data_IF_828028635375
#
_entry.id   IF_828028635375
#
_cell.length_a   1.000
_cell.length_b   1.000
_cell.length_c   1.000
_cell.angle_alpha   90.00
_cell.angle_beta   90.00
_cell.angle_gamma   90.00
#
_symmetry.space_group_name_H-M   'P 1'
#
loop_
_entity.id
_entity.type
_entity.pdbx_description
1 polymer ?
#
# COMPACT_ATOMS: atom_id res chain seq x y z
N UNK A 1 1.25 -17.78 -14.44
CA UNK A 1 1.97 -18.75 -14.19
C UNK A 1 2.76 -17.61 -12.94
N UNK A 2 3.93 -17.00 -13.61
CA UNK A 2 4.72 -16.04 -12.55
C UNK A 2 3.75 -15.56 -11.70
N UNK A 3 2.67 -14.76 -12.18
CA UNK A 3 1.69 -13.97 -11.36
C UNK A 3 1.50 -14.69 -10.05
N UNK A 4 0.70 -15.88 -10.12
CA UNK A 4 0.38 -17.25 -9.17
C UNK A 4 1.34 -17.15 -7.85
N UNK A 5 2.54 -17.36 -8.96
CA UNK A 5 3.77 -17.67 -7.95
C UNK A 5 3.97 -16.74 -6.55
N UNK A 6 4.39 -15.34 -7.27
CA UNK A 6 4.25 -14.19 -6.71
C UNK A 6 3.42 -13.71 -5.37
N UNK A 7 2.08 -14.10 -6.25
CA UNK A 7 1.07 -14.34 -5.13
C UNK A 7 0.72 -14.56 -4.25
N UNK A 8 1.21 -16.15 -3.77
CA UNK A 8 1.43 -17.43 -2.91
C UNK A 8 2.51 -16.59 -2.05
N UNK A 9 3.64 -16.62 -3.03
CA UNK A 9 4.91 -16.09 -2.31
C UNK A 9 4.66 -14.67 -1.30
N UNK A 10 3.70 -13.84 -1.63
CA UNK A 10 2.97 -12.50 -0.70
C UNK A 10 2.20 -13.22 0.30
N UNK A 11 1.59 -14.00 0.43
CA UNK A 11 0.92 -14.38 1.23
C UNK A 11 1.23 -15.27 2.11
N UNK A 12 2.81 -16.53 1.88
CA UNK A 12 3.52 -16.88 2.88
C UNK A 12 4.21 -15.79 3.34
N UNK A 13 4.61 -14.78 2.68
CA UNK A 13 5.39 -13.93 3.96
C UNK A 13 4.44 -12.63 4.80
N UNK A 14 3.31 -12.63 4.28
CA UNK A 14 2.26 -11.79 4.99
C UNK A 14 1.68 -12.78 6.29
N UNK A 15 1.73 -14.30 6.29
CA UNK A 15 1.72 -15.01 7.09
C UNK A 15 2.98 -15.24 8.22
N UNK A 16 4.39 -15.20 7.57
CA UNK A 16 5.51 -15.22 8.32
C UNK A 16 5.60 -13.94 9.28
N UNK A 17 5.20 -12.68 8.42
CA UNK A 17 5.06 -11.16 8.92
C UNK A 17 4.03 -11.61 10.55
N UNK A 18 3.44 -11.87 10.56
CA UNK A 18 2.18 -11.90 11.60
C UNK A 18 2.85 -13.16 12.91
N UNK A 19 3.39 -14.15 12.59
CA UNK A 19 3.76 -15.43 13.31
C UNK A 19 5.03 -14.86 13.51
N UNK A 20 5.61 -14.33 13.28
CA UNK A 20 7.07 -13.86 13.59
C UNK A 20 7.12 -13.07 15.08
N UNK A 21 7.58 -13.47 16.12
CA UNK A 21 7.31 -12.51 17.37
C UNK A 21 8.50 -11.47 17.56
N UNK A 22 9.88 -11.43 16.79
CA UNK A 22 10.45 -10.31 16.37
C UNK A 22 10.59 -9.27 15.53
N UNK A 23 9.89 -7.70 15.81
CA UNK A 23 9.54 -6.55 15.27
C UNK A 23 10.34 -6.54 14.19
N UNK A 24 11.89 -6.87 14.28
CA UNK A 24 12.23 -6.28 13.20
C UNK A 24 12.51 -7.44 11.63
N UNK A 25 12.68 -8.74 12.42
CA UNK A 25 12.22 -9.87 11.15
C UNK A 25 10.70 -9.26 10.84
N UNK A 26 9.60 -9.69 11.47
CA UNK A 26 8.30 -9.03 11.27
C UNK A 26 8.27 -7.94 10.10
N UNK A 27 8.68 -6.78 10.27
CA UNK A 27 9.44 -5.67 9.21
C UNK A 27 10.15 -6.26 8.11
N UNK A 28 11.01 -6.95 8.25
CA UNK A 28 12.01 -7.66 6.78
C UNK A 28 10.83 -8.11 6.16
N UNK A 29 9.84 -9.24 6.94
CA UNK A 29 8.91 -9.95 6.17
C UNK A 29 8.14 -9.21 5.28
N UNK A 30 7.40 -8.61 5.81
CA UNK A 30 6.49 -7.20 5.37
C UNK A 30 7.33 -6.93 4.02
N UNK A 31 8.64 -6.31 4.55
CA UNK A 31 9.06 -5.69 3.06
C UNK A 31 9.65 -6.49 1.76
N UNK A 32 9.47 -8.17 2.08
CA UNK A 32 9.64 -8.94 1.15
C UNK A 32 7.99 -8.80 0.45
N UNK A 33 6.82 -8.94 1.05
CA UNK A 33 5.74 -8.91 0.28
C UNK A 33 5.27 -7.36 -0.67
N UNK A 34 6.12 -6.05 -0.08
CA UNK A 34 6.52 -4.74 -0.99
C UNK A 34 7.26 -5.62 -2.03
N UNK A 35 8.17 -5.34 -2.19
CA UNK A 35 9.21 -6.15 -3.08
C UNK A 35 8.68 -6.87 -4.37
N UNK A 36 7.72 -7.85 -3.54
CA UNK A 36 7.48 -8.65 -4.68
C UNK A 36 6.22 -8.23 -5.55
N UNK A 37 5.30 -7.49 -4.91
CA UNK A 37 4.13 -6.07 -5.55
C UNK A 37 4.93 -5.72 -6.60
N UNK A 38 6.48 -4.65 -6.34
CA UNK A 38 6.98 -4.19 -7.40
C UNK A 38 7.06 -5.12 -8.51
N UNK A 39 7.49 -6.24 -8.78
CA UNK A 39 7.23 -7.27 -9.14
C UNK A 39 6.16 -7.23 -10.04
N UNK A 40 5.12 -7.61 -9.26
CA UNK A 40 3.56 -7.83 -10.09
C UNK A 40 3.51 -6.90 -10.86
N UNK A 41 3.98 -5.72 -10.52
CA UNK A 41 3.29 -4.38 -11.50
C UNK A 41 4.46 -3.97 -12.52
N UNK A 42 5.86 -4.81 -12.78
CA UNK A 42 6.64 -4.68 -13.59
C UNK A 42 5.83 -5.65 -14.84
N UNK A 43 5.47 -7.07 -14.49
CA UNK A 43 4.74 -8.16 -15.26
C UNK A 43 3.82 -7.70 -15.60
N UNK A 44 3.04 -6.55 -15.04
CA UNK A 44 1.46 -5.88 -15.18
C UNK A 44 2.24 -5.06 -16.16
N UNK A 45 2.98 -4.53 -16.70
CA UNK A 45 3.30 -3.41 -17.51
C UNK A 45 3.30 -2.04 -16.94
N UNK A 46 3.52 -1.64 -15.33
CA UNK A 46 3.17 -1.03 -14.71
C UNK A 46 4.37 -0.96 -14.22
N UNK A 47 5.06 0.73 -15.10
CA UNK A 47 6.65 0.51 -14.41
C UNK A 47 6.67 1.82 -13.37
N UNK A 48 5.47 2.78 -14.26
CA UNK A 48 5.30 4.09 -13.09
C UNK A 48 4.80 3.29 -11.63
N UNK A 49 4.00 2.70 -12.04
CA UNK A 49 3.57 2.21 -10.05
C UNK A 49 4.70 1.43 -9.45
N UNK A 50 5.53 0.23 -10.53
CA UNK A 50 6.84 -0.23 -9.88
C UNK A 50 7.63 0.82 -9.03
N UNK A 51 8.28 1.66 -9.94
CA UNK A 51 8.98 2.16 -9.27
C UNK A 51 8.68 3.25 -7.85
N UNK A 52 7.33 3.87 -7.80
CA UNK A 52 7.06 4.62 -6.84
C UNK A 52 6.66 3.72 -5.55
N UNK A 53 6.43 2.11 -5.66
CA UNK A 53 6.55 1.39 -4.68
C UNK A 53 7.70 0.79 -4.02
N UNK A 54 8.40 1.18 -5.22
CA UNK A 54 9.86 0.34 -4.85
C UNK A 54 10.11 1.42 -3.53
N UNK A 55 10.07 2.88 -3.92
CA UNK A 55 10.72 4.28 -3.18
C UNK A 55 9.74 3.98 -1.87
N UNK A 56 8.23 3.80 -1.87
CA UNK A 56 7.79 4.03 -0.35
C UNK A 56 7.80 2.54 0.28
N UNK A 57 8.29 1.47 -0.27
CA UNK A 57 8.79 0.52 0.26
C UNK A 57 9.80 0.74 1.36
N UNK A 58 10.80 1.46 0.35
CA UNK A 58 12.12 1.69 1.05
C UNK A 58 12.46 2.44 2.18
N UNK A 59 11.29 3.20 2.02
CA UNK A 59 11.22 4.17 2.88
C UNK A 59 10.50 4.20 3.96
N UNK A 60 9.36 3.39 4.19
CA UNK A 60 8.43 2.82 4.83
C UNK A 60 9.98 1.50 5.65
N UNK A 61 10.26 0.67 4.58
CA UNK A 61 10.88 -0.05 5.54
C UNK A 61 12.37 0.72 6.82
N UNK A 62 12.58 1.43 6.11
CA UNK A 62 14.11 2.43 6.80
C UNK A 62 13.56 2.99 8.31
N UNK A 63 11.96 3.57 8.21
CA UNK A 63 10.99 4.29 9.29
C UNK A 63 10.87 3.30 10.40
N UNK A 64 10.28 1.76 9.57
CA UNK A 64 9.86 0.59 10.51
C UNK A 64 11.32 -0.06 11.24
N UNK A 65 12.79 -0.35 10.86
CA UNK A 65 13.31 -0.61 11.69
C UNK A 65 14.13 0.25 12.40
N UNK A 66 13.82 1.73 12.05
CA UNK A 66 14.35 2.70 12.98
C UNK A 66 13.34 2.85 14.47
N UNK A 67 11.61 2.66 14.29
CA UNK A 67 10.99 2.18 15.09
C UNK A 67 10.45 1.20 15.94
N UNK A 68 11.68 0.23 15.54
CA UNK A 68 11.39 -1.56 16.32
C UNK A 68 12.83 -1.87 16.72
N UNK A 69 14.08 -0.82 16.11
CA UNK A 69 15.28 -2.18 16.64
C UNK A 69 15.52 -1.53 18.22
N UNK A 70 14.86 -0.76 18.77
CA UNK A 70 14.82 -0.39 20.59
C UNK A 70 13.69 -0.77 21.19
N UNK A 71 12.78 -1.62 20.44
CA UNK A 71 11.33 -2.13 21.52
C UNK A 71 11.25 -3.50 21.48
N UNK A 72 11.11 -3.72 22.86
CA UNK A 72 10.80 -4.87 23.38
C UNK A 72 9.27 -4.81 23.68
N UNK A 73 8.89 -5.10 22.73
CA UNK A 73 7.07 -4.99 23.34
C UNK A 73 6.87 -6.51 23.65
N UNK A 74 6.35 -6.04 25.13
CA UNK A 74 5.68 -6.92 25.86
C UNK A 74 4.32 -7.95 25.16
N UNK A 75 4.41 -8.91 24.51
CA UNK A 75 3.41 -9.67 24.06
C UNK A 75 2.31 -9.19 25.16
N UNK A 76 1.20 -8.56 25.09
CA UNK A 76 0.27 -8.32 26.07
C UNK A 76 -1.12 -9.63 25.68
N UNK A 77 -0.71 -10.86 26.68
CA UNK A 77 -1.68 -11.82 26.26
C UNK A 77 -3.00 -10.97 27.24
N UNK A 78 -3.65 -9.92 27.03
CA UNK A 78 -4.86 -9.70 27.61
C UNK A 78 -5.85 -10.92 27.61
N UNK A 79 -6.35 -11.31 29.06
CA UNK A 79 -7.38 -12.31 28.97
C UNK A 79 -8.69 -12.21 28.46
N UNK A 80 -9.31 -11.97 27.37
CA UNK A 80 -10.64 -11.88 26.38
C UNK A 80 -9.94 -12.83 25.34
N UNK A 81 -9.41 -14.05 25.42
CA UNK A 81 -9.14 -14.64 24.12
C UNK A 81 -10.77 -14.68 22.99
N UNK A 82 -11.76 -15.18 24.18
CA UNK A 82 -12.82 -15.65 23.35
C UNK A 82 -13.38 -14.46 22.66
N UNK A 83 -13.67 -13.54 23.49
CA UNK A 83 -13.74 -11.87 22.43
C UNK A 83 -13.26 -11.54 21.64
N UNK A 84 -11.80 -11.32 21.42
CA UNK A 84 -11.02 -11.27 20.39
C UNK A 84 -10.88 -12.37 19.51
N UNK A 85 -10.94 -13.28 19.89
CA UNK A 85 -11.15 -14.75 18.53
C UNK A 85 -12.24 -14.11 17.72
N UNK A 86 -13.73 -13.88 18.44
CA UNK A 86 -15.11 -13.71 17.89
C UNK A 86 -14.90 -12.38 17.09
N UNK A 87 -13.90 -11.50 17.74
CA UNK A 87 -14.00 -10.14 17.08
C UNK A 87 -13.15 -9.73 15.64
N UNK A 88 -12.23 -11.14 15.91
CA UNK A 88 -10.90 -11.17 14.52
C UNK A 88 -11.73 -12.02 13.75
N UNK A 89 -12.47 -13.30 13.94
CA UNK A 89 -13.31 -14.03 13.27
C UNK A 89 -14.03 -13.03 12.43
N UNK A 90 -14.86 -12.70 13.54
CA UNK A 90 -16.19 -11.56 12.59
C UNK A 90 -15.39 -10.34 11.52
N UNK A 91 -14.37 -9.87 11.80
CA UNK A 91 -13.42 -9.12 11.19
C UNK A 91 -13.31 -9.71 9.52
N UNK A 92 -12.50 -11.11 10.05
CA UNK A 92 -12.27 -11.35 8.73
C UNK A 92 -13.29 -12.09 7.68
N UNK A 93 -14.50 -12.31 8.29
CA UNK A 93 -15.78 -12.84 7.48
C UNK A 93 -16.19 -11.51 6.91
N UNK A 94 -16.66 -10.44 7.48
CA UNK A 94 -17.06 -9.71 7.07
C UNK A 94 -16.01 -9.28 5.57
N UNK A 95 -14.65 -9.37 5.72
CA UNK A 95 -14.01 -8.60 4.74
C UNK A 95 -13.85 -9.23 3.41
N UNK A 96 -13.81 -11.10 4.13
CA UNK A 96 -13.86 -11.85 2.91
C UNK A 96 -15.49 -11.72 1.97
N UNK A 97 -16.53 -11.04 2.85
CA UNK A 97 -17.54 -10.86 2.37
C UNK A 97 -18.01 -9.93 1.14
N UNK A 98 -16.98 -8.74 1.49
CA UNK A 98 -17.17 -7.39 1.02
C UNK A 98 -15.92 -7.75 -0.24
N UNK A 99 -14.65 -8.20 -0.07
CA UNK A 99 -13.55 -8.59 -1.05
C UNK A 99 -14.35 -9.37 -2.09
N UNK A 100 -15.60 -10.29 -1.51
CA UNK A 100 -16.29 -11.06 -2.62
C UNK A 100 -17.35 -10.47 -3.57
N UNK A 101 -17.90 -9.70 -2.66
CA UNK A 101 -18.50 -8.90 -3.49
C UNK A 101 -17.55 -7.49 -4.48
N UNK A 102 -16.81 -6.99 -3.82
CA UNK A 102 -16.13 -6.26 -4.76
C UNK A 102 -15.46 -6.73 -5.90
N UNK A 103 -14.88 -8.18 -5.86
CA UNK A 103 -14.32 -9.13 -6.62
C UNK A 103 -15.10 -9.11 -8.00
N UNK A 104 -16.57 -9.63 -7.49
CA UNK A 104 -17.69 -9.99 -8.08
C UNK A 104 -18.19 -9.18 -9.72
N UNK A 105 -17.78 -7.96 -9.17
CA UNK A 105 -18.17 -6.85 -10.02
C UNK A 105 -16.91 -6.48 -11.15
N UNK A 106 -15.79 -6.90 -10.48
CA UNK A 106 -14.42 -7.07 -11.41
C UNK A 106 -14.66 -7.34 -13.17
N UNK A 107 -14.22 -6.98 -13.84
CA UNK A 107 -13.95 -7.20 -15.57
C UNK A 107 -13.15 -8.77 -15.42
N UNK A 108 -13.42 -9.54 -16.42
CA UNK A 108 -12.44 -10.55 -16.46
C UNK A 108 -11.08 -9.42 -17.04
N UNK A 109 -10.17 -10.21 -15.96
CA UNK A 109 -8.25 -9.75 -16.82
C UNK A 109 -8.34 -9.78 -18.17
N UNK A 110 -7.74 -8.11 -18.47
CA UNK A 110 -7.65 -7.59 -19.88
C UNK A 110 -8.70 -7.29 -20.70
N UNK A 111 -10.05 -7.11 -19.79
CA UNK A 111 -10.98 -6.36 -20.75
C UNK A 111 -11.23 -5.06 -20.11
N UNK A 112 -11.00 -3.93 -20.93
CA UNK A 112 -11.59 -3.06 -20.49
C UNK A 112 -12.63 -2.36 -20.21
N UNK A 113 -13.00 -1.90 -19.43
CA UNK A 113 -14.41 -1.53 -19.08
C UNK A 113 -14.94 0.24 -19.56
N UNK A 114 -13.83 0.94 -18.78
CA UNK A 114 -14.02 2.09 -18.02
C UNK A 114 -13.94 2.51 -20.28
N UNK A 115 -15.42 3.56 -20.27
CA UNK A 115 -15.25 3.92 -21.59
C UNK A 115 -13.96 5.56 -21.84
N UNK A 116 -13.88 6.19 -20.24
CA UNK A 116 -12.82 7.15 -20.10
C UNK A 116 -11.67 6.95 -20.43
N UNK A 117 -10.95 5.43 -20.52
CA UNK A 117 -9.90 5.14 -20.71
C UNK A 117 -9.79 5.36 -22.15
N UNK A 118 -10.59 5.00 -23.04
CA UNK A 118 -10.21 4.60 -24.25
C UNK A 118 -10.15 6.70 -24.75
N UNK A 119 -11.19 7.28 -24.26
CA UNK A 119 -10.40 9.16 -24.66
C UNK A 119 -9.08 9.28 -23.80
N UNK A 120 -8.95 8.50 -22.72
CA UNK A 120 -7.33 9.14 -22.20
C UNK A 120 -6.38 8.80 -23.32
N UNK A 121 -6.68 7.46 -24.08
CA UNK A 121 -5.63 6.40 -25.05
C UNK A 121 -5.50 7.36 -26.42
N UNK A 122 -6.63 7.90 -26.21
CA UNK A 122 -6.58 8.41 -28.34
C UNK A 122 -6.37 9.86 -28.12
N UNK A 123 -6.76 10.77 -26.61
CA UNK A 123 -6.49 12.04 -26.86
C UNK A 123 -5.30 12.25 -26.05
N UNK A 124 -4.78 11.61 -25.47
CA UNK A 124 -3.97 12.05 -24.46
C UNK A 124 -2.95 13.08 -24.69
N UNK A 125 -2.37 12.38 -25.73
CA UNK A 125 -1.07 12.78 -26.82
C UNK A 125 -1.28 14.68 -27.20
N UNK A 126 -2.56 14.62 -27.59
CA UNK A 126 -3.12 15.78 -28.54
C UNK A 126 -3.49 16.94 -27.26
N UNK A 127 -3.97 16.61 -26.01
CA UNK A 127 -4.65 17.32 -25.16
C UNK A 127 -3.64 17.60 -24.26
N UNK A 128 -2.55 17.26 -23.76
CA UNK A 128 -1.59 16.92 -22.82
C UNK A 128 -0.05 17.60 -22.97
N UNK A 129 0.18 16.79 -24.40
CA UNK A 129 1.31 16.95 -24.90
C UNK A 129 2.15 16.01 -24.15
N UNK A 130 1.86 15.07 -23.23
CA UNK A 130 2.76 13.98 -22.58
C UNK A 130 2.27 12.42 -23.33
N UNK A 131 3.57 12.01 -23.75
CA UNK A 131 4.44 11.19 -24.31
C UNK A 131 3.28 9.70 -23.19
N UNK A 132 3.69 9.91 -22.27
CA UNK A 132 3.58 9.08 -20.76
C UNK A 132 1.91 9.59 -20.48
N UNK A 133 1.37 8.55 -21.00
CA UNK A 133 -0.06 8.39 -20.30
C UNK A 133 -0.83 8.23 -19.17
N UNK A 134 0.26 8.02 -17.92
CA UNK A 134 0.07 7.92 -16.65
C UNK A 134 0.40 9.42 -16.38
N UNK A 135 1.28 9.81 -16.89
CA UNK A 135 1.23 11.42 -16.38
C UNK A 135 0.21 12.73 -16.98
N UNK A 136 0.08 12.16 -18.07
CA UNK A 136 -1.20 12.68 -18.76
C UNK A 136 -1.97 12.81 -17.82
N UNK A 137 -2.64 11.37 -17.46
CA UNK A 137 -3.78 11.34 -16.43
C UNK A 137 -3.55 11.92 -15.25
N UNK A 138 -2.69 11.82 -14.66
CA UNK A 138 -2.53 12.41 -12.82
C UNK A 138 -2.37 13.98 -12.88
N UNK A 139 -1.49 14.39 -13.92
CA UNK A 139 -1.23 15.61 -13.87
C UNK A 139 -2.09 16.56 -14.95
N UNK A 140 -2.96 15.86 -16.00
CA UNK A 140 -3.71 16.96 -16.35
C UNK A 140 -4.96 16.40 -15.98
N UNK A 141 -5.36 15.49 -16.85
CA UNK A 141 -7.19 15.09 -16.51
C UNK A 141 -7.43 14.86 -15.05
N UNK A 142 -6.92 14.64 -14.24
CA UNK A 142 -6.48 14.51 -12.58
C UNK A 142 -6.00 15.16 -11.70
N UNK A 143 -5.56 16.12 -12.21
CA UNK A 143 -4.74 16.93 -12.08
C UNK A 143 -5.53 17.62 -10.12
N UNK A 144 -6.46 17.51 -10.42
CA UNK A 144 -7.28 17.82 -8.88
C UNK A 144 -7.21 16.78 -7.62
N UNK A 145 -7.20 15.90 -8.37
CA UNK A 145 -6.94 14.48 -7.44
C UNK A 145 -5.59 14.57 -6.88
N UNK A 146 -4.27 14.59 -7.59
CA UNK A 146 -3.17 15.04 -7.25
C UNK A 146 -2.55 15.97 -6.61
N UNK A 147 -3.44 16.99 -6.82
CA UNK A 147 -3.44 18.38 -5.92
C UNK A 147 -4.10 17.93 -4.47
N UNK A 148 -5.22 17.13 -4.30
CA UNK A 148 -5.41 16.83 -2.90
C UNK A 148 -4.71 16.12 -1.93
N UNK A 149 -4.17 14.58 -3.36
CA UNK A 149 -2.74 13.84 -2.40
C UNK A 149 -1.15 14.75 -2.38
N UNK A 150 -0.99 15.34 -2.25
CA UNK A 150 -0.06 16.50 -2.31
C UNK A 150 -0.46 17.47 -0.75
N UNK A 151 -1.93 17.57 -1.00
CA UNK A 151 -2.41 18.55 0.69
C UNK A 151 -2.32 17.74 1.73
N UNK A 152 -2.73 16.31 1.70
CA UNK A 152 -2.36 15.29 2.25
C UNK A 152 -1.23 14.64 2.52
N UNK A 153 -0.19 14.55 1.90
CA UNK A 153 1.08 14.63 2.29
C UNK A 153 1.63 15.70 2.99
N UNK A 154 1.46 16.58 2.82
CA UNK A 154 1.92 18.30 3.41
C UNK A 154 1.49 18.24 4.37
N UNK A 155 0.20 17.82 4.72
CA UNK A 155 -0.48 18.01 6.02
C UNK A 155 -0.25 17.27 6.88
N UNK A 156 0.15 15.72 6.36
CA UNK A 156 0.91 14.45 7.47
C UNK A 156 2.35 14.93 8.43
N UNK A 157 3.41 15.74 6.98
CA UNK A 157 4.36 15.89 7.37
C UNK A 157 4.46 17.04 8.41
N UNK A 158 3.73 18.12 8.17
CA UNK A 158 3.45 19.24 9.39
C UNK A 158 2.70 18.12 10.61
N UNK A 159 1.93 17.65 10.34
CA UNK A 159 1.70 17.11 11.94
C UNK A 159 2.61 15.92 12.47
N UNK A 160 3.39 15.52 12.06
CA UNK A 160 5.47 14.38 12.19
C UNK A 160 5.65 15.87 13.13
N UNK A 161 5.94 16.95 12.07
CA UNK A 161 6.85 17.82 12.90
C UNK A 161 6.35 18.60 13.60
N UNK A 162 5.07 18.81 14.62
CA UNK A 162 4.42 19.02 15.18
C UNK A 162 3.99 18.38 16.51
N UNK A 163 4.43 16.98 15.86
CA UNK A 163 4.05 16.18 16.84
C UNK A 163 5.65 15.69 17.65
N UNK A 164 6.65 15.63 16.83
CA UNK A 164 7.89 15.42 16.92
C UNK A 164 8.70 16.66 17.79
N UNK A 165 8.32 18.32 17.97
CA UNK A 165 8.79 19.24 18.34
C UNK A 165 9.01 18.85 19.92
N UNK A 166 10.23 19.28 19.88
CA UNK A 166 10.59 19.28 22.02
C UNK A 166 9.51 20.06 22.05
N UNK A 167 9.44 19.59 23.85
CA UNK A 167 8.39 20.72 24.60
C UNK A 167 9.64 21.41 24.91
N UNK A 168 9.48 22.84 24.79
CA UNK A 168 10.28 23.95 25.47
C UNK A 168 10.39 23.45 26.85
N UNK A 169 11.44 23.53 27.38
CA UNK A 169 12.02 23.88 28.54
C UNK A 169 11.32 24.45 29.68
N UNK A 170 10.52 24.09 30.43
CA UNK A 170 9.86 25.23 31.31
C UNK A 170 10.72 25.75 32.14
N UNK A 171 10.99 27.34 32.16
CA UNK A 171 11.97 27.71 32.56
C UNK A 171 11.09 27.69 34.27
#
# INVERSE_FOLDING_TARGET
>A
MELYILLIFMICAAIVAIEVKDLLSSVIAVGAVGFALCLAFLILKAPDLAITQLVVEILCLIILIRATINKDLPLVIEGRWIFNTFSTLGFIAVFLLFSWLALKELPGFGEPIMAVVKKYLQEGVSKTGSVNIVTAVILDFRAYDTLGEATVLFTAVIGIMAILRRPGRKK
#
